data_IF_164106071658
#
_entry.id   IF_164106071658
#
_cell.length_a   1.000
_cell.length_b   1.000
_cell.length_c   1.000
_cell.angle_alpha   90.00
_cell.angle_beta   90.00
_cell.angle_gamma   90.00
#
_symmetry.space_group_name_H-M   'P 1'
#
loop_
_entity.id
_entity.type
_entity.pdbx_description
1 polymer ?
#
# COMPACT_ATOMS: atom_id res chain seq x y z
N UNK A 1 12.89 -12.25 -4.34
CA UNK A 1 11.07 -11.99 -3.82
C UNK A 1 10.24 -13.47 -3.97
N UNK A 2 9.70 -13.86 -2.73
CA UNK A 2 8.69 -14.70 -2.77
C UNK A 2 7.45 -14.27 -3.17
N UNK A 3 6.96 -13.98 -4.70
CA UNK A 3 5.58 -13.23 -5.38
C UNK A 3 4.35 -14.09 -4.38
N UNK A 4 4.63 -15.54 -4.95
CA UNK A 4 3.58 -16.48 -4.27
C UNK A 4 3.01 -16.29 -3.21
N UNK A 5 3.46 -15.98 -2.08
CA UNK A 5 3.77 -15.62 -0.52
C UNK A 5 2.13 -14.87 -0.27
N UNK A 6 3.00 -13.44 -1.40
CA UNK A 6 1.90 -13.03 -0.79
C UNK A 6 0.73 -12.58 -1.68
N UNK A 7 0.66 -13.34 -3.11
CA UNK A 7 -0.46 -13.79 -3.66
C UNK A 7 -1.88 -14.53 -3.23
N UNK A 8 -1.04 -15.48 -2.10
CA UNK A 8 -1.70 -16.49 -1.29
C UNK A 8 -2.16 -15.74 -0.31
N UNK A 9 -1.42 -15.10 0.48
CA UNK A 9 -2.13 -13.93 1.72
C UNK A 9 -2.66 -13.09 1.49
N UNK A 10 -3.27 -12.73 0.22
CA UNK A 10 -4.10 -12.00 -0.67
C UNK A 10 -5.51 -12.60 -0.82
N UNK A 11 -5.65 -13.55 -0.51
CA UNK A 11 -6.68 -14.84 -0.48
C UNK A 11 -7.63 -14.55 1.01
N UNK A 12 -6.55 -14.42 2.16
CA UNK A 12 -6.94 -14.61 3.43
C UNK A 12 -7.06 -12.94 4.17
N UNK A 13 -5.79 -12.30 4.05
CA UNK A 13 -5.49 -11.19 4.25
C UNK A 13 -5.92 -9.72 3.66
N UNK A 14 -6.33 -8.98 4.12
CA UNK A 14 -6.52 -7.36 3.59
C UNK A 14 -5.20 -6.98 2.83
N UNK A 15 -5.33 -6.16 1.62
CA UNK A 15 -4.26 -5.51 0.91
C UNK A 15 -3.44 -4.99 1.92
N UNK A 16 -3.81 -4.17 2.28
CA UNK A 16 -3.20 -3.24 3.90
C UNK A 16 -2.30 -3.91 4.78
N UNK A 17 -2.23 -5.21 5.23
CA UNK A 17 -1.58 -5.94 5.53
C UNK A 17 -0.66 -6.80 4.84
N UNK A 18 -0.61 -7.11 3.88
CA UNK A 18 -0.15 -7.90 2.62
C UNK A 18 0.70 -6.59 2.09
N UNK A 19 0.24 -5.60 2.07
CA UNK A 19 1.31 -4.28 1.60
C UNK A 19 2.38 -4.28 2.73
N UNK A 20 1.97 -4.36 3.86
CA UNK A 20 2.54 -4.13 5.06
C UNK A 20 4.07 -5.11 5.08
N UNK A 21 3.59 -5.91 4.86
CA UNK A 21 4.54 -7.44 4.81
C UNK A 21 5.65 -7.31 3.89
N UNK A 22 4.69 -6.96 2.68
CA UNK A 22 6.17 -6.41 1.61
C UNK A 22 7.21 -5.67 1.76
N UNK A 23 6.24 -4.51 2.51
CA UNK A 23 6.87 -2.95 2.66
C UNK A 23 8.16 -3.15 3.32
N UNK A 24 7.70 -4.03 5.03
CA UNK A 24 8.90 -4.23 5.63
C UNK A 24 9.82 -5.46 5.08
N UNK A 25 9.14 -6.22 4.31
CA UNK A 25 10.84 -7.12 3.68
C UNK A 25 11.62 -6.59 2.70
N UNK A 26 10.87 -5.62 2.24
CA UNK A 26 12.23 -4.63 1.05
C UNK A 26 12.58 -3.74 2.20
N UNK A 27 12.51 -3.14 3.68
CA UNK A 27 12.59 -2.28 4.05
C UNK A 27 11.99 -0.33 3.96
N UNK A 28 11.21 -0.97 3.39
CA UNK A 28 10.19 0.17 2.91
C UNK A 28 10.43 1.30 1.83
N UNK A 29 10.76 0.81 0.89
CA UNK A 29 11.49 1.56 -0.52
C UNK A 29 10.23 2.59 -0.75
N UNK A 30 10.55 3.36 -1.01
CA UNK A 30 10.08 4.51 -1.42
C UNK A 30 9.14 4.17 -3.22
N UNK A 31 8.11 4.07 -2.87
CA UNK A 31 7.38 3.52 -4.36
C UNK A 31 5.94 4.65 -4.56
N UNK A 32 5.93 5.04 -6.05
CA UNK A 32 5.11 5.55 -6.37
C UNK A 32 3.37 5.72 -6.35
N UNK A 33 2.46 6.77 -6.10
CA UNK A 33 1.52 6.71 -5.66
C UNK A 33 1.18 6.65 -4.28
N UNK A 34 1.65 5.72 -3.38
CA UNK A 34 1.24 4.91 -2.38
C UNK A 34 1.95 5.23 -0.96
N UNK A 35 1.94 6.04 0.30
CA UNK A 35 2.73 6.16 1.03
C UNK A 35 1.89 5.98 2.46
N UNK A 36 2.55 6.00 3.42
CA UNK A 36 1.97 5.95 4.80
C UNK A 36 0.59 7.18 5.26
N UNK A 37 0.16 6.29 5.61
CA UNK A 37 -1.38 6.98 5.78
C UNK A 37 -1.15 8.34 6.46
N UNK A 38 -0.69 8.09 7.38
CA UNK A 38 -0.46 9.46 8.67
C UNK A 38 0.53 10.62 7.68
N UNK A 39 1.73 9.88 7.00
CA UNK A 39 2.04 10.80 6.47
C UNK A 39 1.17 11.70 5.75
N UNK A 40 0.10 10.66 4.33
CA UNK A 40 -0.22 12.08 3.67
C UNK A 40 -1.99 12.58 4.37
N UNK A 41 -2.37 11.82 5.17
CA UNK A 41 -2.82 12.97 6.57
C UNK A 41 -2.34 13.98 6.85
N UNK A 42 -0.94 14.17 7.74
CA UNK A 42 -0.49 15.48 7.88
C UNK A 42 -0.50 16.04 6.52
N UNK A 43 0.03 15.99 5.40
CA UNK A 43 0.55 16.62 4.14
C UNK A 43 -0.78 16.83 3.32
N UNK A 44 -1.97 16.57 3.43
CA UNK A 44 -3.54 16.64 2.40
C UNK A 44 -4.08 17.84 2.92
N UNK A 45 -4.76 18.42 1.82
CA UNK A 45 -5.87 19.09 2.39
C UNK A 45 -7.25 18.73 1.84
N UNK A 46 -7.10 17.14 1.20
CA UNK A 46 -8.07 16.68 0.56
C UNK A 46 -9.17 15.91 1.80
N UNK A 47 -10.48 16.44 1.79
CA UNK A 47 -11.38 16.16 2.90
C UNK A 47 -11.82 14.99 2.85
N UNK A 48 -11.71 14.16 1.35
CA UNK A 48 -12.19 13.07 1.16
C UNK A 48 -11.20 12.09 1.89
N UNK A 49 -9.80 11.86 1.12
CA UNK A 49 -8.96 11.53 2.04
C UNK A 49 -8.79 11.25 3.69
N UNK A 50 -8.77 12.81 4.16
CA UNK A 50 -9.02 12.56 5.48
C UNK A 50 -10.09 12.04 5.86
N UNK A 51 -11.15 12.04 5.62
CA UNK A 51 -12.32 11.06 5.98
C UNK A 51 -12.06 9.39 5.81
N UNK A 52 -11.60 9.57 4.76
CA UNK A 52 -11.24 7.86 4.60
C UNK A 52 -10.02 7.32 6.02
N UNK A 53 -8.99 7.91 5.38
CA UNK A 53 -8.15 7.72 6.49
C UNK A 53 -8.46 7.59 8.21
N UNK A 54 -9.17 8.50 8.36
CA UNK A 54 -9.93 8.93 9.43
C UNK A 54 -10.88 7.76 10.17
N UNK A 55 -12.04 7.52 8.91
CA UNK A 55 -12.69 6.18 9.04
C UNK A 55 -11.89 4.89 9.08
N UNK A 56 -10.95 4.41 8.53
CA UNK A 56 -10.54 3.30 8.60
C UNK A 56 -9.24 2.80 8.60
N UNK A 57 -8.45 4.12 9.33
CA UNK A 57 -6.75 3.97 9.87
C UNK A 57 -6.48 3.06 9.34
N UNK A 58 -5.99 3.17 7.86
CA UNK A 58 -5.62 2.16 7.32
C UNK A 58 -4.03 2.32 7.71
N UNK A 59 -2.86 1.65 7.07
CA UNK A 59 -1.71 1.60 7.25
C UNK A 59 -0.62 2.80 6.10
N UNK A 60 -1.59 1.94 5.14
CA UNK A 60 -0.61 3.05 3.48
C UNK A 60 -2.38 3.41 2.95
N UNK A 61 -2.03 4.31 2.23
CA UNK A 61 -3.18 5.37 0.98
C UNK A 61 -2.56 5.06 -0.05
N UNK A 62 -3.39 4.72 -0.99
CA UNK A 62 -3.12 5.39 -2.58
C UNK A 62 -3.80 6.89 -2.87
N UNK A 63 -2.97 7.62 -1.96
CA UNK A 63 -2.99 9.52 -2.71
C UNK A 63 -3.05 9.59 -3.88
N UNK A 64 -2.92 9.12 -5.01
CA UNK A 64 -2.87 9.53 -6.26
C UNK A 64 -4.06 9.02 -7.31
N UNK A 65 -4.95 8.14 -5.91
CA UNK A 65 -6.29 7.84 -6.83
C UNK A 65 -7.65 8.19 -5.29
N UNK A 66 -6.52 8.63 -4.67
CA UNK A 66 -7.93 8.71 -3.28
C UNK A 66 -8.78 7.96 -2.70
N UNK A 67 -7.31 6.33 -2.50
CA UNK A 67 -8.93 5.38 -2.07
C UNK A 67 -7.49 4.57 -0.94
N UNK A 68 -8.69 4.04 -0.28
CA UNK A 68 -7.59 2.89 0.55
C UNK A 68 -7.09 1.42 -0.46
N UNK A 69 -5.63 1.16 -0.22
CA UNK A 69 -5.30 0.35 -0.93
C UNK A 69 -6.40 -1.48 -1.26
N UNK A 70 -6.07 -1.29 -2.34
CA UNK A 70 -6.53 -2.88 -2.56
C UNK A 70 -5.43 -3.36 -3.24
N UNK A 71 -6.15 -4.58 -3.50
CA UNK A 71 -5.46 -6.09 -4.18
C UNK A 71 -4.92 -5.42 -5.48
N UNK A 72 -5.21 -4.68 -6.13
CA UNK A 72 -4.56 -4.58 -7.67
C UNK A 72 -3.07 -3.89 -7.30
N UNK A 73 -3.32 -2.29 -6.31
CA UNK A 73 -1.85 -1.82 -5.83
C UNK A 73 -0.93 -2.86 -5.08
N UNK A 74 -1.43 -3.94 -4.26
CA UNK A 74 -0.45 -4.76 -4.29
C UNK A 74 0.07 -5.70 -5.23
N UNK A 75 -0.66 -6.42 -6.21
CA UNK A 75 0.00 -6.77 -7.19
C UNK A 75 0.67 -5.98 -8.02
N UNK A 76 0.58 -4.69 -8.06
CA UNK A 76 1.52 -3.69 -8.68
C UNK A 76 2.45 -3.79 -7.95
N UNK A 77 2.56 -3.23 -6.72
CA UNK A 77 3.92 -3.56 -6.11
C UNK A 77 4.55 -4.69 -6.22
N UNK A 78 4.41 -5.63 -6.30
CA UNK A 78 5.22 -7.12 -6.31
C UNK A 78 5.65 -6.89 -8.02
N UNK A 79 4.85 -6.57 -8.75
CA UNK A 79 5.82 -6.36 -10.38
C UNK A 79 6.84 -5.18 -10.05
N UNK A 80 6.26 -4.08 -9.43
CA UNK A 80 7.05 -2.77 -9.60
C UNK A 80 8.22 -3.63 -8.66
N UNK A 81 8.89 -4.11 -7.66
CA UNK A 81 9.54 -4.31 -7.13
C UNK A 81 10.52 -5.48 -7.76
N UNK A 82 9.72 -6.56 -8.08
CA UNK A 82 10.46 -7.88 -8.88
C UNK A 82 11.54 -6.82 -10.66
N UNK A 83 10.49 -5.73 -10.97
CA UNK A 83 11.47 -5.25 -11.92
C UNK A 83 12.91 -4.13 -11.56
N UNK A 84 12.76 -3.80 -10.16
CA UNK A 84 14.17 -3.01 -9.50
C UNK A 84 15.30 -4.00 -8.71
N UNK A 85 14.97 -4.99 -8.61
CA UNK A 85 15.84 -6.00 -8.02
C UNK A 85 16.46 -6.66 -8.90
N UNK A 86 16.47 -6.34 -10.53
CA UNK A 86 16.98 -6.88 -11.90
C UNK A 86 18.65 -5.80 -11.84
#
# INVERSE_FOLDING_TARGET
MDALKYLEALNHESADTVMGSIMSEHGFPEIPAIGDACDIANATDNRHDLALIDQYQPMFYNYENHRLVNRADVLWLINYLSQRDQ
#
